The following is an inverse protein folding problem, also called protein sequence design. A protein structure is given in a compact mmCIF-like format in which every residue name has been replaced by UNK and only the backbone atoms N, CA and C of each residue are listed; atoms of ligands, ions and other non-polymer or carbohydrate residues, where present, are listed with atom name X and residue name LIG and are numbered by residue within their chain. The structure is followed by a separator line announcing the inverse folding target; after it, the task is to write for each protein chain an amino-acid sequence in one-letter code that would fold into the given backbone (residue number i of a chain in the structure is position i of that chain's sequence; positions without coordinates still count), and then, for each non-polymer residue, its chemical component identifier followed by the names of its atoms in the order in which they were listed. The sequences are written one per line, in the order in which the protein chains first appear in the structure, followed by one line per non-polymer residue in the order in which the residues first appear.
data_IF_915686145763
#
_entry.id   IF_915686145763
#
_cell.length_a   1.000
_cell.length_b   1.000
_cell.length_c   1.000
_cell.angle_alpha   90.00
_cell.angle_beta   90.00
_cell.angle_gamma   90.00
#
_symmetry.space_group_name_H-M   'P 1'
#
loop_
_entity.id
_entity.type
_entity.pdbx_description
1 polymer ?
#
# COMPACT_ATOMS: atom_id res chain seq x y z
N UNK A 1 7.90 -3.04 -13.41
CA UNK A 1 8.12 -4.59 -11.91
C UNK A 1 8.51 -3.19 -11.36
N UNK A 2 7.88 -3.59 -9.91
CA UNK A 2 7.99 -2.45 -9.03
C UNK A 2 8.04 -4.16 -7.70
N UNK A 3 9.89 -3.57 -6.79
CA UNK A 3 9.73 -4.39 -5.83
C UNK A 3 10.57 -3.58 -4.44
N UNK A 4 9.57 -3.91 -3.49
CA UNK A 4 9.56 -2.74 -2.14
C UNK A 4 10.39 -3.90 -1.55
N UNK A 5 11.00 -3.31 -0.53
CA UNK A 5 11.11 -4.40 0.65
C UNK A 5 10.87 -3.42 2.37
N UNK A 6 10.42 -4.35 3.09
CA UNK A 6 10.18 -3.74 4.61
C UNK A 6 11.33 -3.82 5.82
N UNK A 7 11.42 -4.37 6.77
CA UNK A 7 11.44 -4.48 8.06
C UNK A 7 12.75 -4.73 8.08
N UNK A 8 13.52 -6.05 7.13
CA UNK A 8 14.39 -6.53 7.03
C UNK A 8 15.79 -5.66 6.38
N UNK A 9 15.51 -4.83 5.73
CA UNK A 9 15.73 -3.49 4.81
C UNK A 9 16.43 -2.51 6.11
N UNK A 10 15.00 -1.89 6.47
CA UNK A 10 15.19 -0.57 7.38
C UNK A 10 16.42 -1.01 8.62
N UNK A 11 17.01 -1.74 9.14
CA UNK A 11 17.62 -2.21 9.65
C UNK A 11 19.21 -2.31 9.52
N UNK A 12 19.59 -1.77 7.81
CA UNK A 12 20.57 -1.44 7.01
C UNK A 12 20.95 0.10 7.18
N UNK A 13 22.35 0.66 7.06
CA UNK A 13 22.39 2.18 6.81
C UNK A 13 21.35 2.06 5.41
N UNK A 14 22.10 3.27 5.06
CA UNK A 14 21.85 4.01 3.66
C UNK A 14 22.14 3.24 2.87
N UNK A 15 23.56 3.46 3.04
CA UNK A 15 24.40 2.90 1.52
C UNK A 15 24.71 1.61 1.56
N UNK A 16 24.03 0.56 2.46
CA UNK A 16 23.94 -0.58 2.18
C UNK A 16 22.58 -1.25 1.78
N UNK A 17 21.71 -0.19 1.88
CA UNK A 17 20.60 -0.33 1.49
C UNK A 17 20.64 -0.14 -0.29
N UNK A 18 21.52 1.21 -0.82
CA UNK A 18 21.73 1.60 -2.00
C UNK A 18 22.71 0.56 -2.78
N UNK A 19 23.44 -0.36 -1.97
CA UNK A 19 24.41 -0.79 -2.63
C UNK A 19 23.76 -1.88 -2.97
N UNK A 20 22.87 -2.75 -2.10
CA UNK A 20 22.02 -4.01 -2.58
C UNK A 20 20.58 -4.02 -3.28
N UNK A 21 19.71 -2.48 -3.18
CA UNK A 21 19.18 -2.18 -4.55
C UNK A 21 19.70 -1.71 -5.73
N UNK A 22 21.25 -1.45 -5.89
CA UNK A 22 21.48 -1.43 -7.14
C UNK A 22 21.82 -2.91 -7.57
N UNK A 23 22.13 -3.99 -6.75
CA UNK A 23 22.36 -5.04 -7.08
C UNK A 23 21.41 -5.83 -7.57
N UNK A 24 19.91 -5.78 -6.34
CA UNK A 24 18.96 -6.43 -7.33
C UNK A 24 18.35 -5.80 -8.60
N UNK A 25 18.54 -4.80 -8.80
CA UNK A 25 18.32 -3.91 -10.23
C UNK A 25 18.69 -4.48 -10.73
N UNK A 26 20.45 -4.54 -11.35
CA UNK A 26 20.85 -5.02 -12.11
C UNK A 26 20.61 -6.82 -12.51
N UNK A 27 20.67 -7.52 -11.76
CA UNK A 27 19.67 -8.59 -11.38
C UNK A 27 18.25 -8.96 -12.18
N UNK A 28 17.49 -8.28 -11.43
CA UNK A 28 16.26 -8.08 -12.15
C UNK A 28 15.84 -7.73 -13.76
N UNK A 29 16.99 -6.41 -14.08
CA UNK A 29 16.92 -6.16 -15.21
C UNK A 29 17.40 -7.35 -16.60
N UNK A 30 18.53 -8.22 -16.14
CA UNK A 30 18.85 -9.52 -16.95
C UNK A 30 17.95 -10.89 -16.71
N UNK A 31 17.49 -10.64 -15.67
CA UNK A 31 16.33 -12.15 -15.99
C UNK A 31 15.05 -11.84 -15.87
N UNK A 32 14.77 -10.04 -15.92
CA UNK A 32 13.16 -10.29 -16.56
C UNK A 32 13.12 -9.19 -17.64
N UNK A 33 13.70 -9.31 -19.04
CA UNK A 33 14.13 -8.44 -19.65
C UNK A 33 12.92 -8.17 -20.56
N UNK A 34 11.40 -8.42 -20.24
CA UNK A 34 10.20 -8.18 -20.73
C UNK A 34 9.67 -7.29 -20.14
N UNK A 35 10.07 -7.24 -18.35
CA UNK A 35 9.30 -6.10 -18.00
C UNK A 35 10.06 -4.06 -17.92
N UNK A 36 9.42 -3.25 -18.22
CA UNK A 36 9.86 -1.92 -18.03
C UNK A 36 10.45 -1.83 -16.70
N UNK A 37 11.64 -1.56 -16.49
CA UNK A 37 12.12 -0.81 -15.30
C UNK A 37 12.89 0.18 -15.68
N UNK A 38 11.67 1.37 -15.48
CA UNK A 38 12.15 2.40 -15.01
C UNK A 38 13.80 3.31 -14.25
N UNK A 39 13.61 4.29 -13.66
CA UNK A 39 14.25 4.87 -12.68
C UNK A 39 14.34 3.70 -11.08
N UNK A 40 15.46 3.76 -11.27
CA UNK A 40 15.67 2.45 -10.11
C UNK A 40 14.95 2.74 -8.53
N UNK A 41 14.86 4.10 -8.32
CA UNK A 41 14.16 4.76 -7.05
C UNK A 41 12.82 4.62 -6.95
N UNK A 42 12.65 4.71 -8.25
CA UNK A 42 10.63 4.42 -8.47
C UNK A 42 10.57 3.07 -7.92
N UNK A 43 11.41 2.12 -8.93
CA UNK A 43 10.49 0.35 -8.80
C UNK A 43 11.72 -0.44 -7.48
N UNK A 44 12.59 0.09 -6.86
CA UNK A 44 13.44 -0.57 -6.23
C UNK A 44 13.23 0.04 -4.44
N UNK A 45 12.94 -0.16 -3.93
CA UNK A 45 12.87 0.84 -2.71
C UNK A 45 12.40 0.09 -1.29
N UNK A 46 13.28 0.85 -0.05
CA UNK A 46 12.41 0.59 1.28
C UNK A 46 11.29 1.49 1.18
N UNK A 47 10.56 0.85 1.61
CA UNK A 47 9.20 1.53 2.55
C UNK A 47 9.35 1.37 3.85
N UNK A 48 8.79 2.74 4.49
CA UNK A 48 8.58 2.63 5.49
C UNK A 48 7.86 1.86 6.65
N UNK A 49 7.37 2.04 7.75
CA UNK A 49 6.53 0.91 8.38
C UNK A 49 5.20 1.99 8.63
N UNK A 50 5.15 2.78 8.47
CA UNK A 50 3.31 3.41 8.30
C UNK A 50 2.98 3.00 6.58
N UNK A 51 4.35 3.22 5.73
CA UNK A 51 3.36 2.72 4.32
C UNK A 51 3.28 1.17 4.36
N UNK A 52 4.19 0.18 4.91
CA UNK A 52 3.80 -0.84 4.71
C UNK A 52 2.53 -1.16 5.44
N UNK A 53 2.13 -0.92 6.88
CA UNK A 53 0.38 -1.23 7.50
C UNK A 53 -0.09 -0.68 6.72
N UNK A 54 -0.20 1.11 5.94
CA UNK A 54 -1.13 1.45 5.29
C UNK A 54 -1.72 0.55 3.96
N UNK A 55 -0.55 0.10 3.48
CA UNK A 55 -1.07 -0.83 2.51
C UNK A 55 -1.49 -2.24 2.72
N UNK A 56 -1.03 -3.00 3.96
CA UNK A 56 -1.67 -3.86 4.79
C UNK A 56 -3.12 -3.55 4.34
N UNK A 57 -3.22 -2.60 5.71
CA UNK A 57 -5.01 -1.86 5.64
C UNK A 57 -5.90 -1.69 4.90
N UNK A 58 -4.93 -1.19 3.29
CA UNK A 58 -5.84 -1.09 2.35
C UNK A 58 -6.23 -2.41 1.74
N UNK A 59 -5.09 -3.54 1.52
CA UNK A 59 -5.24 -4.72 1.21
C UNK A 59 -6.30 -5.54 1.75
N UNK A 60 -6.23 -5.31 3.09
CA UNK A 60 -7.28 -6.29 3.87
C UNK A 60 -8.50 -5.57 3.67
N UNK A 61 -8.74 -4.22 3.48
CA UNK A 61 -10.62 -4.04 3.62
C UNK A 61 -10.97 -3.85 2.00
N UNK A 62 -9.94 -4.08 1.17
CA UNK A 62 -10.58 -4.45 -0.24
C UNK A 62 -10.99 -6.11 -0.29
N UNK A 63 -10.05 -6.88 0.66
CA UNK A 63 -10.38 -8.16 0.40
C UNK A 63 -12.10 -8.49 1.06
N UNK A 64 -12.14 -7.61 2.35
CA UNK A 64 -13.19 -7.75 3.18
C UNK A 64 -14.42 -7.10 2.14
N UNK A 65 -14.20 -6.34 1.09
CA UNK A 65 -15.30 -5.70 0.65
C UNK A 65 -15.49 -4.35 0.61
N UNK A 66 -14.58 -3.38 1.18
CA UNK A 66 -14.41 -2.23 2.41
C UNK A 66 -14.51 -0.92 0.33
N UNK A 67 -15.43 -0.24 0.32
CA UNK A 67 -14.92 0.72 -1.34
C UNK A 67 -13.58 1.50 -0.84
N UNK A 68 -12.54 0.80 -0.64
CA UNK A 68 -11.11 1.56 -0.96
C UNK A 68 -10.99 1.98 -2.02
N UNK A 69 -11.49 1.76 -3.06
CA UNK A 69 -11.08 1.95 -4.65
C UNK A 69 -11.98 3.01 -5.08
N UNK A 70 -12.93 3.43 -4.72
CA UNK A 70 -13.55 4.82 -5.38
C UNK A 70 -12.80 5.87 -4.57
N UNK A 71 -11.78 5.99 -4.13
CA UNK A 71 -10.78 6.79 -3.31
C UNK A 71 -9.59 7.12 -4.37
N UNK A 72 -9.50 7.93 -4.92
CA UNK A 72 -8.71 8.37 -5.90
C UNK A 72 -8.49 7.53 -7.30
N UNK A 73 -9.88 7.82 -7.88
CA UNK A 73 -10.11 6.74 -9.03
C UNK A 73 -9.56 7.46 -10.18
N UNK A 74 -8.95 8.03 -10.13
CA UNK A 74 -7.91 9.26 -11.22
C UNK A 74 -6.62 8.63 -10.92
N UNK A 75 -6.32 7.41 -10.45
CA UNK A 75 -5.12 6.65 -10.47
C UNK A 75 -5.12 6.07 -12.08
N UNK A 76 -4.11 6.50 -12.80
CA UNK A 76 -3.71 5.70 -14.08
C UNK A 76 -3.37 3.46 -14.08
N UNK A 77 -3.69 3.55 -13.00
CA UNK A 77 -3.60 2.11 -12.99
C UNK A 77 -4.74 1.17 -13.66
N UNK A 78 -5.33 1.19 -14.51
CA UNK A 78 -5.49 0.84 -15.00
C UNK A 78 -5.81 1.06 -16.67
N UNK A 79 -4.18 0.95 -16.98
CA UNK A 79 -3.73 1.29 -18.76
C UNK A 79 -4.41 0.47 -19.29
N UNK A 80 -5.39 0.66 -20.33
CA UNK A 80 -5.69 0.14 -21.63
C UNK A 80 -7.49 -0.16 -21.64
N UNK A 81 -8.50 0.10 -20.71
CA UNK A 81 -9.55 -0.01 -20.25
C UNK A 81 -9.86 1.53 -21.02
N UNK A 82 -11.19 1.45 -21.56
CA UNK A 82 -11.89 2.64 -22.33
C UNK A 82 -12.79 3.21 -20.95
N UNK A 83 -12.84 4.78 -20.97
CA UNK A 83 -13.96 4.95 -19.87
C UNK A 83 -15.10 4.25 -19.34
N UNK A 84 -15.77 3.61 -20.73
CA UNK A 84 -16.78 2.93 -20.37
C UNK A 84 -17.06 1.85 -19.57
N UNK A 85 -15.57 0.85 -20.01
CA UNK A 85 -15.57 -0.22 -19.25
C UNK A 85 -15.07 0.06 -18.02
N UNK A 86 -14.26 1.07 -17.48
CA UNK A 86 -13.76 1.65 -16.52
C UNK A 86 -14.97 1.69 -15.65
N UNK A 87 -15.70 2.75 -15.72
CA UNK A 87 -17.30 3.02 -15.27
C UNK A 87 -18.11 2.25 -15.07
N UNK A 88 -18.09 1.29 -15.77
CA UNK A 88 -18.86 -0.22 -15.78
C UNK A 88 -18.16 -1.35 -15.01
N UNK A 89 -17.11 -1.54 -14.94
CA UNK A 89 -16.18 -2.29 -13.84
C UNK A 89 -16.62 -1.32 -12.52
N UNK A 90 -16.55 -0.22 -12.42
CA UNK A 90 -16.70 0.29 -10.99
C UNK A 90 -18.36 0.38 -10.72
N UNK A 91 -19.01 0.36 -11.15
CA UNK A 91 -20.17 0.32 -10.84
C UNK A 91 -20.83 -0.96 -10.33
N UNK A 92 -19.88 -2.41 -11.31
CA UNK A 92 -20.58 -3.36 -10.60
C UNK A 92 -19.47 -4.05 -9.63
N UNK A 93 -18.34 -3.29 -9.13
CA UNK A 93 -17.79 -3.20 -8.09
C UNK A 93 -18.61 -2.44 -7.06
N UNK A 94 -19.19 -1.10 -6.96
CA UNK A 94 -19.69 0.04 -6.46
C UNK A 94 -21.23 -0.82 -5.71
N UNK A 95 -21.87 -1.73 -6.63
CA UNK A 95 -22.90 -1.91 -6.15
C UNK A 95 -22.86 -3.06 -5.26
N UNK A 96 -21.86 -3.34 -4.50
CA UNK A 96 -21.86 -4.88 -3.73
C UNK A 96 -20.82 -4.20 -2.36
N UNK A 97 -20.31 -3.02 -2.55
CA UNK A 97 -19.02 -2.54 -1.60
C UNK A 97 -19.88 -2.08 -0.12
N UNK A 98 -18.93 -2.67 0.99
CA UNK A 98 -18.95 -1.73 2.17
C UNK A 98 -18.66 -0.80 2.24
N UNK A 99 -19.12 0.59 3.08
CA UNK A 99 -18.64 1.53 3.18
C UNK A 99 -17.80 1.86 4.19
N UNK A 100 -16.97 2.78 3.65
CA UNK A 100 -15.52 3.03 3.88
C UNK A 100 -15.76 3.02 5.80
N UNK A 101 -16.66 3.65 5.78
CA UNK A 101 -17.18 3.58 7.89
C UNK A 101 -16.95 2.64 8.54
N UNK A 102 -17.55 1.17 7.97
CA UNK A 102 -17.15 0.11 8.32
C UNK A 102 -15.86 -1.10 8.28
N UNK A 103 -14.59 0.37 7.57
CA UNK A 103 -13.64 -0.92 7.52
C UNK A 103 -13.05 -1.14 8.88
N UNK A 104 -12.29 -2.18 8.81
CA UNK A 104 -11.50 -3.42 9.86
C UNK A 104 -10.29 -2.37 9.70
N UNK A 105 -10.05 -2.74 11.42
CA UNK A 105 -8.65 -2.88 11.60
C UNK A 105 -7.89 -4.00 10.91
N UNK A 106 -6.39 -3.64 10.98
CA UNK A 106 -5.28 -4.85 10.45
C UNK A 106 -4.47 -4.39 11.46
N UNK A 107 -3.74 -6.11 11.75
CA UNK A 107 -2.70 -5.95 12.25
C UNK A 107 -2.06 -6.93 11.18
N UNK A 108 -0.64 -6.31 11.09
CA UNK A 108 0.47 -6.86 10.07
C UNK A 108 1.84 -7.39 11.09
N UNK A 109 1.95 -8.42 11.07
CA UNK A 109 3.16 -9.05 11.89
C UNK A 109 4.18 -10.12 10.46
N UNK A 110 5.16 -9.08 9.94
CA UNK A 110 6.08 -9.73 9.60
C UNK A 110 7.01 -10.31 10.04
N UNK A 111 8.37 -10.60 9.28
CA UNK A 111 9.54 -11.32 10.22
C UNK A 111 9.94 -10.11 10.85
N UNK A 112 10.55 -8.97 10.63
CA UNK A 112 10.99 -7.85 11.55
C UNK A 112 10.46 -6.86 12.04
N UNK A 113 8.78 -6.77 11.65
CA UNK A 113 8.32 -5.68 12.63
C UNK A 113 6.82 -5.82 12.21
N UNK A 114 5.90 -5.32 13.34
CA UNK A 114 4.60 -5.38 13.38
C UNK A 114 3.82 -4.22 13.29
N UNK A 115 2.65 -4.16 12.66
CA UNK A 115 1.89 -2.79 12.26
C UNK A 115 0.66 -3.12 13.07
N UNK A 116 0.27 -1.79 13.39
CA UNK A 116 -1.50 -1.53 14.06
C UNK A 116 -1.69 -0.90 13.35
N UNK A 117 -2.94 -1.25 12.69
CA UNK A 117 -3.13 0.04 11.34
C UNK A 117 -5.13 0.23 11.80
N UNK A 118 -5.65 1.54 11.94
CA UNK A 118 -7.17 1.72 12.10
C UNK A 118 -7.81 3.11 11.46
N UNK A 119 -9.05 2.68 11.08
CA UNK A 119 -9.39 4.75 10.71
C UNK A 119 -9.42 4.71 12.15
N UNK A 120 -8.87 6.37 11.80
CA UNK A 120 -9.46 7.09 12.92
C UNK A 120 -10.42 7.69 13.05
N UNK A 121 -10.89 7.75 14.64
CA UNK A 121 -11.93 8.31 15.34
C UNK A 121 -12.39 9.59 14.87
N UNK A 122 -11.35 10.84 14.67
CA UNK A 122 -11.57 11.96 13.98
C UNK A 122 -11.51 11.93 12.38
N UNK A 123 -10.95 10.70 11.89
CA UNK A 123 -11.46 10.63 10.05
C UNK A 123 -12.94 9.81 10.07
N UNK A 124 -13.37 9.33 11.19
CA UNK A 124 -14.57 9.05 11.55
C UNK A 124 -15.82 10.11 11.58
N UNK A 125 -15.53 10.87 12.67
CA UNK A 125 -16.23 11.65 12.75
C UNK A 125 -16.35 12.91 11.79
N UNK A 126 -15.81 13.41 11.12
CA UNK A 126 -15.42 14.20 9.78
C UNK A 126 -17.01 13.93 8.42
N UNK A 127 -18.08 13.11 9.48
CA UNK A 127 -19.21 13.00 8.66
C UNK A 127 -19.80 14.42 7.67
N UNK A 128 -19.08 14.82 7.18
CA UNK A 128 -19.42 16.10 6.39
C UNK A 128 -18.41 16.09 4.99
N UNK A 129 -17.48 15.85 4.96
CA UNK A 129 -16.10 15.68 3.89
C UNK A 129 -16.09 14.62 3.47
N UNK A 130 -16.85 13.72 2.54
CA UNK A 130 -16.33 12.63 1.42
C UNK A 130 -15.08 12.73 1.20
N UNK A 131 -14.26 11.59 1.93
CA UNK A 131 -13.12 11.13 1.17
C UNK A 131 -12.71 11.15 -0.16
N UNK A 132 -11.89 11.85 -0.64
CA UNK A 132 -11.62 11.81 -2.44
C UNK A 132 -10.64 11.85 -2.74
N UNK A 133 -9.04 11.51 -2.31
CA UNK A 133 -8.38 11.15 -2.36
C UNK A 133 -6.93 10.43 -1.73
N UNK A 134 -6.62 9.67 -1.64
CA UNK A 134 -5.23 8.84 -1.19
C UNK A 134 -4.55 9.47 -0.25
N UNK A 135 -4.69 10.70 -0.10
CA UNK A 135 -4.03 11.34 0.06
C UNK A 135 -5.00 12.07 1.98
N UNK A 136 -6.26 12.09 1.61
CA UNK A 136 -7.04 12.28 2.34
C UNK A 136 -7.30 11.28 3.37
N UNK A 137 -7.37 9.96 2.68
CA UNK A 137 -7.56 8.69 3.02
C UNK A 137 -6.08 7.69 4.13
N UNK A 138 -5.02 7.95 3.76
CA UNK A 138 -3.71 7.98 4.26
C UNK A 138 -3.55 9.37 5.76
N UNK A 139 -4.53 10.24 5.99
CA UNK A 139 -4.24 10.92 6.80
C UNK A 139 -5.58 10.62 7.87
N UNK A 140 -6.57 10.18 6.92
CA UNK A 140 -7.66 9.50 8.02
C UNK A 140 -7.15 8.16 8.73
N UNK A 141 -6.29 7.35 8.42
CA UNK A 141 -5.49 6.33 8.30
C UNK A 141 -4.61 6.24 9.70
N UNK A 142 -4.95 5.46 10.76
CA UNK A 142 -3.73 5.85 12.09
C UNK A 142 -3.03 4.58 11.86
N UNK A 143 -1.38 4.96 11.47
CA UNK A 143 -0.66 3.33 11.49
C UNK A 143 0.23 3.74 12.92
N UNK A 144 0.37 2.24 13.58
CA UNK A 144 1.16 2.11 14.24
C UNK A 144 2.70 1.21 14.16
N UNK A 145 3.72 1.19 13.79
CA UNK A 145 4.90 0.16 13.31
C UNK A 145 6.12 -0.06 14.54
N UNK A 146 6.07 -1.07 15.04
CA UNK A 146 7.13 -1.44 15.87
C UNK A 146 8.24 -2.64 15.34
N UNK A 147 9.01 -1.93 14.88
CA UNK A 147 10.85 -2.64 14.33
C UNK A 147 11.23 -3.32 15.34
N UNK A 148 11.33 -5.06 15.31
CA UNK A 148 12.06 -5.55 16.50
C UNK A 148 10.60 -6.55 16.82
N UNK A 149 9.64 -6.27 16.52
CA UNK A 149 7.87 -7.09 17.12
C UNK A 149 8.04 -8.07 15.99
N UNK A 150 8.38 -8.45 14.95
CA UNK A 150 8.17 -9.09 14.47
C UNK A 150 8.26 -10.45 14.91
N UNK A 151 7.62 -11.56 13.70
CA UNK A 151 7.52 -13.03 14.26
C UNK A 151 8.61 -13.77 14.69
N UNK A 152 9.98 -13.45 13.66
CA UNK A 152 11.48 -13.44 14.14
C UNK A 152 12.33 -13.00 15.42
N UNK A 153 11.33 -12.08 16.67
CA UNK A 153 12.05 -11.86 17.61
C UNK A 153 10.89 -12.16 18.65
N UNK A 154 10.06 -12.81 18.17
CA UNK A 154 9.54 -13.56 19.39
C UNK A 154 9.81 -15.08 19.87
#
# INVERSE_FOLDING_TARGET
MYVWATAGMRILTEKEQKELWRSVASVARKATPRFAIGREEEHFKTIDGEDEGFYAWLAANYLVGVDVTSIGADVDGFGGLTEEERNRLFREMNNARTPLEESVGAIDVGGGSAQVVTLSASGFMRKTKKITSMEQLRKAVRVKSYIGYGANHM
#
